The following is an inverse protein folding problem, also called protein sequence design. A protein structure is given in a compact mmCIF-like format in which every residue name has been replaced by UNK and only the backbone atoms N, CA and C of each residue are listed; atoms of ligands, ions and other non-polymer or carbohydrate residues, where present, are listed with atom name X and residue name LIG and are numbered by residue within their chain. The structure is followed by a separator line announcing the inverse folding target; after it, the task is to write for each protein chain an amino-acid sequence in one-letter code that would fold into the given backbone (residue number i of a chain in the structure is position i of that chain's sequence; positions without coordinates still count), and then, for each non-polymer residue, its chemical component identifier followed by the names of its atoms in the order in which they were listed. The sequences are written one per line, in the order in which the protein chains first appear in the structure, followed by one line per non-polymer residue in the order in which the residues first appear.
data_IF_099456884780
#
_entry.id   IF_099456884780
#
_cell.length_a   1.000
_cell.length_b   1.000
_cell.length_c   1.000
_cell.angle_alpha   90.00
_cell.angle_beta   90.00
_cell.angle_gamma   90.00
#
_symmetry.space_group_name_H-M   'P 1'
#
loop_
_entity.id
_entity.type
_entity.pdbx_description
1 polymer ?
#
# COMPACT_ATOMS: atom_id res chain seq x y z
N UNK A 1 7.80 -11.19 -17.78
CA UNK A 1 9.14 -11.15 -17.85
C UNK A 1 9.51 -11.90 -16.38
N UNK A 2 10.72 -12.19 -16.22
CA UNK A 2 10.80 -12.75 -14.83
C UNK A 2 11.37 -11.98 -13.86
N UNK A 3 11.28 -10.59 -14.21
CA UNK A 3 11.22 -9.12 -13.47
C UNK A 3 10.75 -8.18 -13.83
N UNK A 4 10.25 -7.01 -13.34
CA UNK A 4 10.16 -5.93 -13.18
C UNK A 4 10.17 -4.64 -12.52
N UNK A 5 11.02 -3.46 -12.71
CA UNK A 5 11.25 -2.40 -11.55
C UNK A 5 11.91 -2.95 -9.73
N UNK A 6 12.56 -3.67 -9.87
CA UNK A 6 13.33 -4.58 -8.81
C UNK A 6 11.53 -5.39 -8.35
N UNK A 7 10.86 -6.00 -8.81
CA UNK A 7 10.39 -7.07 -8.40
C UNK A 7 10.49 -8.32 -8.86
N UNK A 8 10.61 -9.40 -8.54
CA UNK A 8 10.68 -10.85 -9.03
C UNK A 8 9.33 -11.70 -8.76
N UNK A 9 9.39 -12.47 -10.26
CA UNK A 9 8.00 -13.39 -10.50
C UNK A 9 8.42 -14.27 -9.85
N UNK A 10 7.16 -14.49 -9.01
CA UNK A 10 6.90 -15.89 -8.25
C UNK A 10 5.95 -16.83 -9.05
N UNK A 11 6.26 -17.69 -9.21
CA UNK A 11 4.49 -18.56 -9.50
C UNK A 11 4.16 -19.49 -8.25
N UNK A 12 3.09 -19.07 -7.81
CA UNK A 12 3.09 -19.70 -6.22
C UNK A 12 1.73 -20.87 -6.83
N UNK A 13 0.70 -20.87 -7.28
CA UNK A 13 -0.25 -21.94 -7.65
C UNK A 13 -0.56 -22.88 -6.52
N UNK A 14 -0.71 -21.76 -5.55
CA UNK A 14 -1.65 -22.40 -4.20
C UNK A 14 -2.51 -21.88 -3.24
N UNK A 15 -3.44 -22.57 -2.68
CA UNK A 15 -4.42 -22.14 -1.85
C UNK A 15 -3.92 -21.24 -0.76
N UNK A 16 -4.66 -20.36 -0.31
CA UNK A 16 -4.63 -19.97 1.15
C UNK A 16 -6.27 -18.85 1.60
N UNK A 17 -6.66 -20.02 1.90
CA UNK A 17 -8.01 -19.89 2.87
C UNK A 17 -8.91 -19.81 1.33
N UNK A 18 -9.97 -18.74 1.09
CA UNK A 18 -10.98 -18.92 -0.12
C UNK A 18 -9.73 -18.16 -1.53
N UNK A 19 -8.93 -17.94 -1.25
CA UNK A 19 -8.07 -17.20 -2.13
C UNK A 19 -6.88 -18.56 -3.25
N UNK A 20 -6.99 -18.28 -4.42
CA UNK A 20 -5.56 -19.15 -5.00
C UNK A 20 -5.29 -18.42 -5.75
N UNK A 21 -3.61 -18.24 -5.16
CA UNK A 21 -2.51 -17.21 -5.50
C UNK A 21 -2.53 -17.75 -6.73
N UNK A 22 -2.00 -17.40 -7.82
CA UNK A 22 -1.45 -17.57 -9.43
C UNK A 22 -0.37 -17.02 -9.45
N UNK A 23 0.60 -15.86 -9.40
CA UNK A 23 1.28 -15.19 -9.30
C UNK A 23 1.59 -14.65 -8.32
N UNK A 24 2.71 -13.52 -7.99
CA UNK A 24 3.23 -13.02 -7.45
C UNK A 24 4.65 -11.96 -8.12
N UNK A 25 4.52 -10.45 -8.05
CA UNK A 25 5.64 -10.03 -8.32
C UNK A 25 6.16 -9.53 -6.85
N UNK A 26 7.54 -9.26 -6.34
CA UNK A 26 7.89 -9.87 -4.92
C UNK A 26 9.24 -8.62 -5.21
N UNK A 27 9.71 -7.48 -4.02
CA UNK A 27 10.54 -7.10 -4.21
C UNK A 27 10.57 -6.73 -2.42
N UNK A 28 11.78 -7.90 -2.57
CA UNK A 28 12.04 -8.27 -0.27
C UNK A 28 12.46 -6.85 -0.07
N UNK A 29 13.71 -6.49 -0.95
CA UNK A 29 14.17 -5.17 -0.73
C UNK A 29 13.20 -3.69 0.01
N UNK A 30 12.42 -3.63 -1.12
CA UNK A 30 11.13 -2.33 -1.03
C UNK A 30 9.94 -2.78 0.68
N UNK A 31 9.73 -4.11 0.73
CA UNK A 31 8.74 -4.78 1.25
C UNK A 31 7.36 -4.51 0.77
N UNK A 32 7.60 -4.78 -0.50
CA UNK A 32 6.11 -4.50 -1.55
C UNK A 32 5.74 -5.96 -2.71
N UNK A 33 4.75 -6.33 -2.96
CA UNK A 33 4.23 -7.13 -3.54
C UNK A 33 3.00 -6.82 -4.05
N UNK A 34 2.40 -7.47 -5.77
CA UNK A 34 1.37 -7.49 -6.28
C UNK A 34 1.26 -9.13 -6.83
N UNK A 35 -0.07 -9.40 -5.99
CA UNK A 35 -0.24 -10.59 -6.15
C UNK A 35 -1.38 -11.36 -7.17
N UNK A 36 -1.55 -11.69 -8.23
CA UNK A 36 -2.86 -11.85 -9.28
C UNK A 36 -3.61 -13.24 -8.31
N UNK A 37 -4.80 -12.92 -8.53
CA UNK A 37 -5.43 -14.59 -7.51
C UNK A 37 -6.77 -14.42 -7.93
N UNK A 38 -7.60 -15.85 -7.62
CA UNK A 38 -8.54 -15.92 -8.20
C UNK A 38 -9.07 -16.12 -6.67
N UNK A 39 -10.71 -15.72 -6.62
CA UNK A 39 -11.04 -15.93 -5.49
C UNK A 39 -12.28 -16.35 -5.13
N UNK A 40 -12.86 -17.86 -4.76
CA UNK A 40 -13.62 -18.68 -4.57
C UNK A 40 -14.89 -18.44 -4.09
N UNK A 41 -15.29 -17.69 -3.58
CA UNK A 41 -16.47 -16.88 -2.94
C UNK A 41 -17.04 -16.26 -3.23
N UNK A 42 -16.04 -15.40 -4.56
CA UNK A 42 -16.99 -14.62 -5.40
C UNK A 42 -17.02 -14.29 -6.83
N UNK A 43 -16.18 -15.51 -7.14
CA UNK A 43 -16.09 -16.56 -8.14
C UNK A 43 -15.19 -15.09 -9.16
N UNK A 44 -14.17 -14.37 -8.83
CA UNK A 44 -13.45 -13.17 -9.47
C UNK A 44 -11.77 -13.37 -9.26
N UNK A 45 -11.96 -12.50 -10.42
CA UNK A 45 -9.88 -12.80 -10.47
C UNK A 45 -9.64 -11.14 -9.81
N UNK A 46 -8.57 -11.17 -8.99
CA UNK A 46 -8.33 -9.77 -8.49
C UNK A 46 -6.89 -9.83 -8.42
N UNK A 47 -6.61 -8.62 -7.99
CA UNK A 47 -5.15 -7.92 -7.88
C UNK A 47 -4.80 -7.40 -6.53
N UNK A 48 -4.16 -8.43 -5.85
CA UNK A 48 -3.83 -7.56 -4.60
C UNK A 48 -2.48 -7.00 -4.28
N UNK A 49 -2.02 -5.92 -3.87
CA UNK A 49 -0.97 -5.27 -3.43
C UNK A 49 -0.42 -5.37 -2.00
N UNK A 50 0.50 -5.26 -1.77
CA UNK A 50 0.72 -5.02 -0.28
C UNK A 50 2.13 -4.25 -0.50
N UNK A 51 2.17 -3.39 1.12
CA UNK A 51 3.12 -2.31 1.06
C UNK A 51 3.38 -2.37 2.43
N UNK A 52 4.72 -2.72 2.92
CA UNK A 52 5.11 -3.46 4.51
C UNK A 52 3.90 -4.39 4.71
N UNK A 53 2.95 -3.75 5.69
CA UNK A 53 2.08 -4.80 6.39
C UNK A 53 1.26 -4.72 5.81
N UNK A 54 0.40 -3.42 4.96
CA UNK A 54 -0.79 -2.99 4.30
C UNK A 54 -1.01 -4.19 3.28
N UNK A 55 -2.21 -4.56 3.35
CA UNK A 55 -2.55 -5.30 2.15
C UNK A 55 -3.83 -4.40 1.87
N UNK A 56 -4.43 -4.30 0.18
CA UNK A 56 -5.33 -3.61 -0.68
C UNK A 56 -5.37 -4.45 -1.91
N UNK A 57 -6.46 -4.25 -2.09
CA UNK A 57 -7.20 -4.94 -3.16
C UNK A 57 -7.63 -3.73 -4.64
N UNK A 58 -6.65 -3.57 -6.00
CA UNK A 58 -6.89 -2.89 -6.94
C UNK A 58 -8.74 -3.28 -7.65
N UNK A 59 -9.38 -2.30 -7.27
CA UNK A 59 -10.80 -2.37 -7.90
C UNK A 59 -10.95 -2.59 -9.40
N UNK A 60 -9.82 -1.62 -9.95
CA UNK A 60 -9.82 -2.09 -11.34
C UNK A 60 -9.50 -3.04 -12.11
N UNK A 61 -8.25 -3.82 -11.42
CA UNK A 61 -8.56 -5.32 -11.47
C UNK A 61 -9.42 -6.47 -11.44
N UNK A 62 -10.81 -6.27 -10.58
CA UNK A 62 -11.43 -7.48 -10.05
C UNK A 62 -12.58 -7.22 -11.21
N UNK A 63 -12.83 -8.64 -11.65
CA UNK A 63 -13.48 -9.28 -12.43
C UNK A 63 -13.83 -10.58 -12.69
N UNK A 64 -14.71 -10.91 -12.81
CA UNK A 64 -15.39 -12.75 -13.65
C UNK A 64 -14.91 -13.56 -14.62
N UNK A 65 -14.18 -12.83 -15.49
CA UNK A 65 -14.05 -13.18 -16.69
C UNK A 65 -12.15 -12.90 -16.77
N UNK A 66 -11.79 -14.10 -17.11
CA UNK A 66 -10.32 -14.35 -17.00
C UNK A 66 -9.40 -13.46 -17.93
N UNK A 67 -10.15 -13.65 -19.63
CA UNK A 67 -9.95 -12.78 -20.69
C UNK A 67 -9.36 -11.16 -20.47
N UNK A 68 -10.91 -11.00 -19.87
CA UNK A 68 -10.43 -9.21 -19.24
C UNK A 68 -9.66 -9.04 -18.33
N UNK A 69 -9.37 -10.09 -17.17
CA UNK A 69 -7.94 -9.46 -16.27
C UNK A 69 -6.65 -9.85 -16.82
N UNK A 70 -6.58 -10.60 -17.80
CA UNK A 70 -5.57 -11.32 -18.38
C UNK A 70 -5.07 -9.63 -19.56
N UNK A 71 -6.28 -9.25 -20.15
CA UNK A 71 -5.46 -7.70 -20.60
C UNK A 71 -5.48 -6.64 -19.94
N UNK A 72 -5.96 -6.54 -18.60
CA UNK A 72 -5.59 -5.89 -17.67
C UNK A 72 -4.48 -5.90 -17.17
N UNK A 73 -4.02 -6.84 -16.69
CA UNK A 73 -2.62 -7.31 -15.98
C UNK A 73 -1.74 -6.98 -17.49
N UNK A 74 -1.20 -7.45 -18.46
CA UNK A 74 -0.73 -6.66 -19.72
C UNK A 74 -1.28 -5.50 -19.81
N UNK A 75 -1.92 -4.77 -19.91
CA UNK A 75 -2.41 -3.35 -20.10
C UNK A 75 -1.32 -2.20 -18.78
N UNK A 76 -1.43 -2.82 -17.41
CA UNK A 76 -1.69 -1.85 -16.75
C UNK A 76 -0.30 -2.57 -15.56
N UNK A 77 -0.22 -3.69 -15.31
CA UNK A 77 0.42 -4.79 -14.44
C UNK A 77 1.80 -3.64 -13.92
N UNK A 78 3.01 -3.54 -15.28
CA UNK A 78 4.22 -2.74 -15.50
C UNK A 78 4.36 -1.69 -15.12
N UNK A 79 3.06 -0.47 -14.99
CA UNK A 79 2.86 0.58 -14.87
C UNK A 79 2.65 1.01 -13.16
N UNK A 80 1.81 -0.25 -12.81
CA UNK A 80 2.06 -0.41 -11.72
C UNK A 80 3.86 -0.76 -10.45
N UNK A 81 3.99 -1.66 -11.21
CA UNK A 81 5.23 -1.95 -10.39
C UNK A 81 6.07 -0.76 -9.96
N UNK A 82 6.11 -0.21 -11.55
CA UNK A 82 6.66 1.10 -11.61
C UNK A 82 6.76 1.96 -10.20
N UNK A 83 5.24 2.24 -10.70
CA UNK A 83 4.73 3.49 -9.37
C UNK A 83 4.91 2.74 -7.84
N UNK A 84 5.02 1.43 -7.70
CA UNK A 84 5.36 0.69 -6.15
C UNK A 84 6.78 0.68 -6.21
N UNK A 85 7.50 0.47 -7.35
CA UNK A 85 8.88 1.04 -6.70
C UNK A 85 9.81 2.43 -6.26
N UNK A 86 9.07 3.07 -7.33
CA UNK A 86 9.75 4.89 -6.63
C UNK A 86 8.41 5.52 -7.24
N UNK A 87 8.50 6.74 -5.93
CA UNK A 87 7.70 7.68 -5.56
C UNK A 87 7.90 8.80 -7.25
N UNK A 88 6.45 9.29 -7.51
CA UNK A 88 6.77 10.23 -8.53
C UNK A 88 5.72 11.49 -7.86
N UNK A 89 6.53 12.20 -7.40
CA UNK A 89 5.71 13.87 -7.08
C UNK A 89 4.71 14.33 -7.67
N UNK A 90 4.80 14.02 -9.18
CA UNK A 90 3.80 14.45 -10.00
C UNK A 90 2.32 14.10 -10.05
N UNK A 91 2.47 12.46 -9.57
CA UNK A 91 1.31 11.88 -8.92
C UNK A 91 0.19 12.19 -8.11
N UNK A 92 1.10 13.31 -6.75
CA UNK A 92 0.01 13.68 -5.82
C UNK A 92 -0.87 14.75 -6.27
N UNK A 93 -2.35 14.29 -5.62
CA UNK A 93 -3.49 15.05 -5.53
C UNK A 93 -2.97 16.54 -5.02
N UNK A 94 -3.58 17.74 -6.17
CA UNK A 94 -3.54 18.81 -5.78
C UNK A 94 -4.11 19.15 -3.96
N UNK A 95 -5.39 18.33 -3.47
CA UNK A 95 -5.62 18.54 -2.20
C UNK A 95 -4.20 18.39 -1.09
N UNK A 96 -3.53 17.22 -1.38
CA UNK A 96 -2.07 16.54 -0.59
C UNK A 96 -1.24 17.42 -1.01
N UNK A 97 -1.17 18.16 -1.60
CA UNK A 97 -0.47 19.15 -1.99
C UNK A 97 -0.53 20.22 -1.12
N UNK A 98 -1.64 20.95 -1.11
CA UNK A 98 -2.58 22.07 -0.72
C UNK A 98 -2.44 21.84 1.38
N UNK A 99 -2.53 20.56 1.65
CA UNK A 99 -2.31 20.16 3.01
C UNK A 99 -0.52 20.60 3.22
N UNK A 100 0.29 20.53 2.16
CA UNK A 100 1.87 20.91 2.56
C UNK A 100 2.63 19.41 3.11
N UNK A 101 1.73 18.27 2.99
CA UNK A 101 1.63 17.05 3.68
C UNK A 101 3.49 16.81 3.20
N UNK A 102 4.09 16.83 1.92
CA UNK A 102 5.56 17.06 1.68
C UNK A 102 6.61 17.49 1.69
N UNK A 103 6.33 18.81 2.70
CA UNK A 103 6.38 19.78 2.94
C UNK A 103 6.96 20.01 4.24
N UNK A 104 5.93 19.58 4.96
CA UNK A 104 5.62 19.23 6.52
C UNK A 104 7.42 18.82 7.37
N UNK A 105 7.55 19.94 8.05
CA UNK A 105 8.83 19.79 8.55
C UNK A 105 8.28 18.98 9.58
N UNK A 106 8.08 19.03 10.79
CA UNK A 106 7.99 17.93 11.79
C UNK A 106 7.49 16.52 11.50
N UNK A 107 6.92 16.41 10.32
CA UNK A 107 6.74 15.06 10.05
C UNK A 107 8.07 14.55 9.39
N UNK A 108 8.95 15.58 8.58
CA UNK A 108 10.38 14.89 7.59
C UNK A 108 11.43 14.54 8.74
N UNK A 109 11.36 15.26 10.01
CA UNK A 109 12.43 15.40 10.77
C UNK A 109 12.06 14.31 11.97
N UNK A 110 11.02 13.10 11.64
CA UNK A 110 10.92 12.22 12.32
C UNK A 110 11.90 11.04 12.59
N UNK A 111 12.50 10.59 13.64
CA UNK A 111 13.96 9.85 13.74
C UNK A 111 13.11 8.61 12.81
N UNK A 112 14.53 7.66 12.33
CA UNK A 112 14.38 6.91 11.58
C UNK A 112 14.12 5.43 11.73
N UNK A 113 14.26 5.86 13.99
CA UNK A 113 13.42 4.69 14.61
C UNK A 113 12.93 4.83 15.57
N UNK A 114 11.73 4.19 15.99
CA UNK A 114 11.47 4.69 17.61
C UNK A 114 10.76 3.46 18.26
N UNK A 115 11.29 3.12 19.21
CA UNK A 115 10.57 2.46 20.23
C UNK A 115 10.81 1.02 19.62
N UNK A 116 11.61 0.77 18.64
CA UNK A 116 11.82 -0.79 17.51
C UNK A 116 10.94 -0.63 16.35
N UNK A 117 10.51 0.56 16.54
CA UNK A 117 9.94 0.28 15.20
C UNK A 117 10.60 1.35 14.07
N UNK A 118 11.72 0.79 12.57
CA UNK A 118 11.65 1.52 11.43
C UNK A 118 10.57 2.49 10.51
N UNK A 119 10.85 3.65 10.89
CA UNK A 119 10.41 4.50 9.83
C UNK A 119 9.99 3.97 8.40
N UNK A 120 9.00 2.95 7.49
CA UNK A 120 8.95 2.93 6.75
C UNK A 120 8.27 3.53 5.11
N UNK A 121 7.56 4.42 5.70
CA UNK A 121 6.66 5.50 5.04
C UNK A 121 6.61 7.35 6.00
N UNK A 122 7.97 7.89 5.05
CA UNK A 122 7.55 9.10 5.30
C UNK A 122 6.72 10.28 4.93
N UNK A 123 6.40 11.31 5.53
CA UNK A 123 5.46 12.83 4.35
C UNK A 123 6.21 12.84 3.29
N UNK A 124 7.50 12.78 3.16
CA UNK A 124 8.09 13.45 1.73
C UNK A 124 7.33 12.01 0.63
N UNK A 125 7.58 11.15 1.01
CA UNK A 125 7.33 10.10 -0.43
C UNK A 125 5.93 9.09 0.18
N UNK A 126 4.96 9.76 0.42
CA UNK A 126 3.35 9.12 0.84
C UNK A 126 2.82 8.52 -0.33
N UNK A 127 2.20 7.35 -0.09
CA UNK A 127 1.92 5.57 -0.68
C UNK A 127 0.72 6.85 -0.69
N UNK A 128 -0.35 6.60 -2.46
CA UNK A 128 -1.57 6.68 -2.59
C UNK A 128 -1.95 5.03 -2.59
N UNK A 129 -3.16 5.17 -1.44
CA UNK A 129 -3.76 3.86 -1.56
C UNK A 129 -5.17 3.97 -1.99
N UNK A 130 -6.04 2.93 -2.13
CA UNK A 130 -7.68 2.60 -2.83
C UNK A 130 -8.21 3.88 -1.59
N UNK A 131 -9.20 4.11 -2.53
CA UNK A 131 -10.36 5.69 -1.78
C UNK A 131 -9.81 6.70 -1.60
N UNK A 132 -9.35 7.02 -2.28
CA UNK A 132 -8.14 8.36 -1.72
C UNK A 132 -7.44 8.90 -0.76
N UNK A 133 -7.09 7.82 -0.35
CA UNK A 133 -6.35 7.76 1.21
C UNK A 133 -4.90 7.76 0.73
N UNK A 134 -4.19 8.38 1.39
CA UNK A 134 -2.86 8.09 1.30
C UNK A 134 -2.10 7.77 2.56
N UNK A 135 -1.11 6.94 2.55
CA UNK A 135 -0.57 6.86 3.89
C UNK A 135 0.82 8.12 3.87
N UNK A 136 0.82 8.37 4.82
CA UNK A 136 1.87 9.88 4.98
C UNK A 136 3.15 9.34 6.00
N UNK A 137 2.91 8.35 6.80
CA UNK A 137 3.76 7.94 8.29
C UNK A 137 3.08 5.99 8.19
N UNK A 138 4.72 5.81 8.19
CA UNK A 138 4.19 4.31 8.78
C UNK A 138 5.12 3.75 9.77
N UNK A 139 5.41 3.29 10.78
CA UNK A 139 6.54 2.95 11.32
C UNK A 139 5.94 1.34 11.52
N UNK A 140 7.07 0.46 11.00
CA UNK A 140 6.87 -0.97 11.38
C UNK A 140 7.89 -1.51 12.01
N UNK A 141 7.55 -2.59 12.81
CA UNK A 141 8.45 -3.83 13.08
C UNK A 141 8.10 -5.32 12.72
N UNK A 142 8.82 -5.61 11.61
CA UNK A 142 8.38 -6.64 10.44
C UNK A 142 8.81 -7.75 10.97
N UNK A 143 9.10 -8.06 12.32
CA UNK A 143 9.59 -9.27 12.95
C UNK A 143 8.64 -9.59 13.63
N UNK A 144 7.86 -8.32 14.54
CA UNK A 144 6.70 -8.60 15.43
C UNK A 144 5.16 -8.72 14.40
N UNK A 145 5.44 -8.52 12.71
CA UNK A 145 4.28 -8.10 12.60
C UNK A 145 3.18 -6.51 13.04
N UNK A 146 4.04 -5.70 13.49
CA UNK A 146 3.63 -4.51 14.11
C UNK A 146 3.46 -3.20 13.65
N UNK A 147 2.71 -2.60 13.26
CA UNK A 147 3.00 -1.01 12.85
C UNK A 147 2.11 -0.07 13.11
N UNK A 148 2.57 1.06 13.47
CA UNK A 148 1.30 2.44 13.43
C UNK A 148 1.83 3.65 12.46
N UNK A 149 0.54 3.49 11.19
CA UNK A 149 0.31 4.00 10.35
C UNK A 149 -0.53 5.45 10.51
N UNK A 150 -0.09 5.93 9.65
CA UNK A 150 -0.95 8.05 9.63
C UNK A 150 -1.40 8.22 8.31
N UNK A 151 -2.49 7.55 7.59
CA UNK A 151 -3.22 8.01 7.00
C UNK A 151 -3.65 9.91 6.74
N UNK A 152 -3.80 10.05 5.28
CA UNK A 152 -4.58 11.25 4.76
C UNK A 152 -5.69 10.72 4.13
N UNK A 153 -6.96 11.52 4.27
CA UNK A 153 -8.22 11.09 3.20
C UNK A 153 -8.67 12.31 2.53
N UNK A 154 -8.33 12.17 1.47
CA UNK A 154 -8.57 13.82 0.19
C UNK A 154 -10.23 13.76 0.61
N UNK A 155 -11.30 12.74 0.74
CA UNK A 155 -12.77 12.80 0.39
C UNK A 155 -13.44 13.52 1.48
N UNK A 156 -12.38 13.32 3.03
CA UNK A 156 -12.82 13.74 4.35
C UNK A 156 -12.27 14.48 4.44
N UNK A 157 -10.79 15.07 4.17
CA UNK A 157 -10.31 16.09 4.55
C UNK A 157 -9.58 16.00 5.92
N UNK A 158 -9.17 14.56 6.40
CA UNK A 158 -8.84 13.96 7.94
C UNK A 158 -7.78 13.41 7.76
N UNK A 159 -6.92 13.65 8.77
CA UNK A 159 -5.88 12.61 8.95
C UNK A 159 -6.43 11.67 9.98
N UNK A 160 -6.14 10.28 9.77
CA UNK A 160 -5.96 9.38 10.95
C UNK A 160 -5.29 8.06 11.02
N UNK A 161 -5.19 7.45 12.15
CA UNK A 161 -3.69 6.85 12.55
C UNK A 161 -4.73 5.20 12.54
N UNK A 162 -3.89 4.23 12.45
CA UNK A 162 -4.61 2.67 12.41
C UNK A 162 -3.09 1.90 12.84
N UNK A 163 -3.60 1.28 14.38
CA UNK A 163 -2.28 0.65 14.73
C UNK A 163 -2.64 -1.06 14.61
N UNK A 164 -1.71 -1.91 14.20
CA UNK A 164 -1.60 -2.86 13.64
C UNK A 164 -0.89 -3.84 14.92
N UNK A 165 -1.27 -4.95 15.71
CA UNK A 165 -0.73 -5.84 16.37
C UNK A 165 -0.79 -7.19 16.00
N UNK A 166 0.47 -7.76 15.85
CA UNK A 166 0.94 -9.12 15.61
C UNK A 166 -0.37 -9.70 14.13
N UNK A 167 -0.06 -8.30 13.01
CA UNK A 167 -0.85 -8.47 12.06
C UNK A 167 -2.31 -7.65 11.93
N UNK A 168 -2.85 -7.86 13.32
CA UNK A 168 -4.43 -7.35 13.65
C UNK A 168 -4.75 -6.17 13.69
N UNK A 169 -5.42 -5.62 12.72
CA UNK A 169 -5.69 -3.59 13.34
C UNK A 169 -6.25 -3.88 14.09
N UNK A 170 -5.87 -2.18 15.01
CA UNK A 170 -6.17 -2.07 16.47
C UNK A 170 -7.02 -0.56 15.73
N UNK A 171 -8.38 -0.17 15.83
CA UNK A 171 -8.79 0.75 14.91
C UNK A 171 -8.75 1.91 16.56
N UNK A 172 -8.31 3.28 16.59
CA UNK A 172 -7.63 3.74 17.05
C UNK A 172 -8.48 5.63 16.61
N UNK A 173 -9.36 6.36 17.46
CA UNK A 173 -9.62 7.71 16.65
C UNK A 173 -9.12 8.85 17.48
N UNK A 174 -8.07 8.51 18.41
CA UNK A 174 -7.31 9.12 19.08
C UNK A 174 -6.51 10.30 18.74
N UNK A 175 -6.10 10.00 17.29
CA UNK A 175 -5.28 10.89 16.29
C UNK A 175 -5.82 11.34 15.56
N UNK A 176 -7.58 11.28 14.82
CA UNK A 176 -8.09 11.93 14.24
C UNK A 176 -7.55 13.75 14.18
N UNK A 177 -7.53 14.01 12.91
CA UNK A 177 -7.34 15.41 12.65
C UNK A 177 -7.92 16.46 11.62
N UNK A 178 -7.95 17.66 11.13
CA UNK A 178 -8.06 18.45 9.62
C UNK A 178 -6.54 18.92 9.52
N UNK A 179 -6.23 19.19 10.68
CA UNK A 179 -4.63 19.90 10.57
C UNK A 179 -3.70 19.07 11.23
N UNK A 180 -2.37 18.87 10.11
CA UNK A 180 -0.74 18.59 10.35
C UNK A 180 -0.39 19.32 11.80
N UNK A 181 0.06 19.02 13.10
CA UNK A 181 1.05 19.56 13.96
C UNK A 181 1.34 20.48 13.43
N UNK A 182 2.25 21.33 14.10
CA UNK A 182 3.45 22.63 14.13
C UNK A 182 4.45 22.21 14.66
#
# INVERSE_FOLDING_TARGET
PDSWHGFALRRIEEPRGDCYDIFTYESEALHKSATAYFHEETHEYKLRIKIGLIELCRIEFITADFAVFEALLKAQLESLLAKLETFDPASISSIVRAKEILTWKTGNELPETLEGFSLFIRPAYPVKINNGSYIIIDYVDFALESSVTVYFNIYRDEFFSEARIWNIPDVNYDFDSNTLPE
#
